data_IF_082100327402
#
_entry.id   IF_082100327402
#
_cell.length_a   1.000
_cell.length_b   1.000
_cell.length_c   1.000
_cell.angle_alpha   90.00
_cell.angle_beta   90.00
_cell.angle_gamma   90.00
#
_symmetry.space_group_name_H-M   'P 1'
#
loop_
_entity.id
_entity.type
_entity.pdbx_description
1 polymer ?
#
# COMPACT_ATOMS: atom_id res chain seq x y z
N UNK A 1 -3.43 44.52 -20.65
CA UNK A 1 -2.38 43.52 -19.90
C UNK A 1 -3.20 42.36 -19.09
N UNK A 2 -2.78 41.45 -19.66
CA UNK A 2 -3.45 39.79 -19.22
C UNK A 2 -2.82 39.53 -17.72
N UNK A 3 -3.19 39.38 -16.55
CA UNK A 3 -2.25 39.33 -15.28
C UNK A 3 -2.18 37.43 -16.03
N UNK A 4 -0.44 36.98 -15.89
CA UNK A 4 -0.76 35.45 -16.10
C UNK A 4 -1.48 34.92 -14.92
N UNK A 5 -2.46 33.89 -15.38
CA UNK A 5 -2.71 33.17 -13.94
C UNK A 5 -1.84 32.23 -12.81
N UNK A 6 -1.56 32.18 -11.85
CA UNK A 6 -0.47 31.46 -11.02
C UNK A 6 -0.30 30.23 -11.14
N UNK A 7 0.72 29.77 -10.67
CA UNK A 7 1.05 28.42 -11.78
C UNK A 7 0.45 27.74 -10.78
N UNK A 8 -0.78 26.90 -11.81
CA UNK A 8 -1.39 26.06 -11.26
C UNK A 8 -0.59 24.85 -10.49
N UNK A 9 -0.31 24.47 -9.24
CA UNK A 9 0.14 23.86 -8.64
C UNK A 9 -0.52 22.05 -9.23
N UNK A 10 0.18 22.28 -10.28
CA UNK A 10 0.48 20.40 -10.58
C UNK A 10 1.41 19.47 -9.81
N UNK A 11 1.87 19.90 -8.59
CA UNK A 11 2.49 19.41 -7.88
C UNK A 11 2.00 17.82 -7.55
N UNK A 12 2.20 17.19 -8.04
CA UNK A 12 2.16 15.50 -7.69
C UNK A 12 2.65 15.58 -6.73
N UNK A 13 1.87 14.83 -5.60
CA UNK A 13 2.39 15.13 -3.99
C UNK A 13 3.02 13.57 -3.82
N UNK A 14 4.18 13.64 -4.12
CA UNK A 14 4.28 12.25 -3.57
C UNK A 14 3.92 11.49 -1.90
N UNK A 15 3.42 10.19 -1.77
CA UNK A 15 3.46 9.88 -0.30
C UNK A 15 4.02 8.49 -0.53
N UNK A 16 4.69 8.81 0.18
CA UNK A 16 5.38 7.58 0.89
C UNK A 16 4.72 6.73 1.53
N UNK A 17 3.85 5.83 1.60
CA UNK A 17 3.54 4.61 2.11
C UNK A 17 4.41 3.58 2.72
N UNK A 18 4.18 3.03 3.65
CA UNK A 18 5.09 2.34 4.81
C UNK A 18 4.02 1.42 5.48
N UNK A 19 4.16 -0.02 4.46
CA UNK A 19 3.43 -1.31 5.36
C UNK A 19 4.71 -1.69 6.26
N UNK A 20 4.30 -1.70 7.55
CA UNK A 20 4.68 -2.52 8.51
C UNK A 20 4.55 -3.90 9.19
N UNK A 21 3.40 -4.37 9.52
CA UNK A 21 2.68 -5.47 9.89
C UNK A 21 1.42 -5.49 9.91
N UNK A 22 0.51 -6.33 9.57
CA UNK A 22 -0.57 -7.26 10.08
C UNK A 22 -0.86 -7.44 11.40
N UNK A 23 -1.67 -8.14 12.21
CA UNK A 23 -1.86 -8.36 13.63
C UNK A 23 -3.16 -9.38 13.22
N UNK A 24 -3.06 -10.45 13.87
CA UNK A 24 -4.66 -10.97 14.41
C UNK A 24 -5.76 -11.48 13.52
N UNK A 25 -5.04 -11.55 11.83
CA UNK A 25 -5.36 -12.12 10.99
C UNK A 25 -6.58 -12.78 11.35
N UNK A 26 -7.69 -12.87 10.54
CA UNK A 26 -8.79 -14.02 10.56
C UNK A 26 -8.18 -14.94 10.13
N UNK A 27 -8.71 -16.19 10.45
CA UNK A 27 -8.04 -17.80 10.26
C UNK A 27 -9.12 -18.52 9.97
N UNK A 28 -9.23 -18.07 8.55
CA UNK A 28 -10.15 -18.74 7.69
C UNK A 28 -10.72 -20.54 7.96
N UNK A 29 -9.37 -21.03 7.77
CA UNK A 29 -8.97 -22.48 8.20
C UNK A 29 -8.67 -22.83 9.02
N UNK A 30 -8.86 -23.87 9.81
CA UNK A 30 -8.82 -24.71 11.26
C UNK A 30 -7.30 -25.43 11.06
N UNK A 31 -7.11 -26.14 10.19
CA UNK A 31 -5.89 -26.83 9.70
C UNK A 31 -4.72 -26.90 8.82
N UNK A 32 -4.79 -25.21 8.42
CA UNK A 32 -3.70 -24.42 7.61
C UNK A 32 -3.70 -23.17 8.33
N UNK A 33 -2.72 -22.75 8.80
CA UNK A 33 -2.36 -20.99 8.32
C UNK A 33 -2.24 -19.90 6.81
N UNK A 34 -3.07 -19.32 7.27
CA UNK A 34 -3.53 -18.13 6.09
C UNK A 34 -1.85 -18.03 5.56
N UNK A 35 -1.45 -17.17 4.06
CA UNK A 35 -0.60 -16.94 3.20
C UNK A 35 -0.71 -15.23 3.23
N UNK A 36 -0.68 -14.46 3.86
CA UNK A 36 -1.16 -12.84 3.89
C UNK A 36 -0.01 -12.39 2.69
N UNK A 37 -0.82 -11.33 2.24
CA UNK A 37 -0.02 -10.23 1.43
C UNK A 37 -0.64 -9.10 1.41
N UNK A 38 -0.90 -8.16 1.08
CA UNK A 38 -1.19 -6.74 1.10
C UNK A 38 -0.57 -5.94 -0.07
N UNK A 39 -1.97 -5.31 -0.85
CA UNK A 39 -1.73 -5.03 -1.83
C UNK A 39 -2.64 -3.23 -2.39
N UNK A 40 -1.89 -2.74 -2.70
CA UNK A 40 -1.72 -1.24 -2.53
C UNK A 40 -2.74 -0.48 -4.02
N UNK A 41 -3.27 -0.01 -4.15
CA UNK A 41 -3.86 0.29 -5.72
C UNK A 41 -4.38 2.35 -5.16
N UNK A 42 -3.99 2.70 -6.17
CA UNK A 42 -3.93 4.78 -6.13
C UNK A 42 -5.55 4.52 -6.75
N UNK A 43 -6.24 5.24 -6.51
CA UNK A 43 -7.27 5.04 -7.69
C UNK A 43 -7.10 6.69 -8.05
N UNK A 44 -7.13 7.11 -9.44
CA UNK A 44 -6.78 8.00 -10.14
C UNK A 44 -5.39 8.06 -10.80
N UNK A 45 -4.41 7.76 -10.29
CA UNK A 45 -3.33 7.57 -10.97
C UNK A 45 -3.20 5.80 -11.63
N UNK A 46 -4.13 4.84 -11.05
CA UNK A 46 -3.57 3.29 -11.73
C UNK A 46 -2.56 2.58 -11.00
N UNK A 47 -2.16 3.20 -10.19
CA UNK A 47 -0.49 2.28 -9.81
C UNK A 47 -1.39 1.35 -8.71
N UNK A 48 -0.23 0.37 -8.79
CA UNK A 48 -0.61 -0.74 -7.99
C UNK A 48 0.75 -1.50 -7.90
N UNK A 49 0.91 -1.75 -6.61
CA UNK A 49 1.77 -2.57 -5.88
C UNK A 49 1.45 -3.84 -4.63
N UNK A 50 1.86 -4.59 -4.84
CA UNK A 50 1.71 -5.84 -3.63
C UNK A 50 3.17 -5.96 -3.13
N UNK A 51 2.79 -6.46 -1.72
CA UNK A 51 4.12 -7.06 -0.71
C UNK A 51 4.06 -8.62 -0.93
N UNK A 52 5.67 -8.64 -0.56
CA UNK A 52 5.78 -10.21 -0.53
C UNK A 52 5.28 -11.03 0.26
N UNK A 53 4.38 -12.31 0.18
CA UNK A 53 3.63 -12.67 0.76
C UNK A 53 4.39 -13.72 1.91
N UNK A 54 3.41 -13.60 3.25
CA UNK A 54 4.45 -14.44 4.20
C UNK A 54 3.34 -15.52 4.61
N UNK A 55 4.34 -16.73 4.36
CA UNK A 55 3.87 -17.85 4.47
C UNK A 55 3.47 -18.15 6.16
N UNK A 56 2.35 -18.82 6.05
CA UNK A 56 1.67 -19.39 7.67
C UNK A 56 1.57 -18.65 8.39
N UNK A 57 1.14 -17.77 8.81
CA UNK A 57 1.37 -16.54 9.89
C UNK A 57 -0.21 -15.79 10.04
N UNK A 58 -0.74 -15.61 11.14
CA UNK A 58 -1.59 -14.57 11.27
C UNK A 58 -0.80 -13.02 11.64
N UNK A 59 0.28 -12.70 12.13
CA UNK A 59 0.99 -11.69 12.38
C UNK A 59 2.26 -11.44 10.99
N UNK A 60 1.87 -11.40 9.73
CA UNK A 60 2.90 -10.57 8.20
C UNK A 60 3.66 -9.68 9.30
N UNK A 61 4.96 -9.37 9.08
CA UNK A 61 5.67 -8.28 8.65
C UNK A 61 6.32 -8.15 7.75
N UNK A 62 5.95 -7.36 6.49
CA UNK A 62 6.82 -6.53 5.65
C UNK A 62 7.55 -5.55 5.84
N UNK A 63 7.76 -4.37 6.67
CA UNK A 63 8.58 -3.29 6.83
C UNK A 63 8.80 -2.69 5.31
N UNK A 64 8.08 -2.60 4.60
CA UNK A 64 8.18 -2.06 3.35
C UNK A 64 7.68 -1.06 3.00
N UNK A 65 8.06 -0.13 1.65
CA UNK A 65 7.76 1.54 1.53
C UNK A 65 7.53 1.00 0.22
N UNK A 66 6.46 2.32 -0.48
CA UNK A 66 6.13 2.50 -1.10
C UNK A 66 5.92 3.96 -2.22
N UNK A 67 6.81 4.43 -2.70
CA UNK A 67 6.36 6.07 -2.98
C UNK A 67 5.23 6.27 -4.57
N UNK A 68 4.35 6.44 -3.45
CA UNK A 68 2.84 6.32 -4.57
C UNK A 68 3.16 7.88 -5.45
#
# INVERSE_FOLDING_TARGET
MANPAPPRRSGAMKIRLTILCAKNLSKKDFFSLPDPFAKISVEGSGQCHSTDTCRNTLDPKWNQYYDL
#
